data_IF_358393052302
#
_entry.id   IF_358393052302
#
_cell.length_a   1.000
_cell.length_b   1.000
_cell.length_c   1.000
_cell.angle_alpha   90.00
_cell.angle_beta   90.00
_cell.angle_gamma   90.00
#
_symmetry.space_group_name_H-M   'P 1'
#
loop_
_entity.id
_entity.type
_entity.pdbx_description
1 polymer ?
#
# COMPACT_ATOMS: atom_id res chain seq x y z
N UNK A 1 6.09 -26.29 -3.75
CA UNK A 1 4.91 -25.60 -3.96
C UNK A 1 4.70 -24.66 -5.23
N UNK A 2 4.82 -24.71 -6.24
CA UNK A 2 4.31 -23.38 -6.55
C UNK A 2 3.18 -22.74 -6.30
N UNK A 3 3.65 -21.40 -5.72
CA UNK A 3 2.45 -20.74 -4.94
C UNK A 3 2.09 -19.71 -5.81
N UNK A 4 2.30 -19.73 -7.59
CA UNK A 4 1.71 -18.73 -8.61
C UNK A 4 1.99 -17.27 -8.36
N UNK A 5 2.19 -16.58 -8.96
CA UNK A 5 2.47 -14.61 -9.01
C UNK A 5 1.35 -14.46 -8.07
N UNK A 6 1.40 -13.62 -7.43
CA UNK A 6 0.11 -13.10 -6.69
C UNK A 6 0.90 -10.97 -6.82
N UNK A 7 -0.27 -10.55 -7.05
CA UNK A 7 -0.96 -9.07 -6.81
C UNK A 7 -1.05 -8.14 -5.41
N UNK A 8 -0.45 -7.39 -4.97
CA UNK A 8 -0.77 -7.37 -3.80
C UNK A 8 -2.05 -6.17 -3.59
N UNK A 9 -2.76 -5.95 -2.92
CA UNK A 9 -4.00 -4.68 -2.88
C UNK A 9 -4.16 -4.25 -1.20
N UNK A 10 -3.18 -2.85 -1.51
CA UNK A 10 -3.01 -2.49 -0.04
C UNK A 10 -4.19 -1.66 0.07
N UNK A 11 -4.84 -1.24 1.24
CA UNK A 11 -5.48 -0.02 1.50
C UNK A 11 -5.32 0.33 2.55
N UNK A 12 -4.32 1.59 2.92
CA UNK A 12 -3.37 2.22 3.70
C UNK A 12 -3.20 3.54 3.87
N UNK A 13 -2.99 4.34 4.54
CA UNK A 13 -3.08 5.57 5.28
C UNK A 13 -1.24 5.94 4.19
N UNK A 14 -0.11 4.79 4.58
CA UNK A 14 0.41 4.49 4.34
C UNK A 14 1.40 3.63 3.77
N UNK A 15 2.75 4.12 3.00
CA UNK A 15 3.16 3.24 2.28
C UNK A 15 3.61 2.33 2.10
N UNK A 16 4.37 2.29 3.53
CA UNK A 16 5.01 0.95 3.77
C UNK A 16 6.56 0.47 3.09
N UNK A 17 7.03 0.95 2.59
CA UNK A 17 7.86 0.83 2.12
C UNK A 17 9.27 1.52 1.92
N UNK A 18 9.45 1.97 3.84
CA UNK A 18 11.10 1.80 4.53
C UNK A 18 11.97 0.75 3.91
N UNK A 19 12.81 1.22 3.67
CA UNK A 19 14.06 -0.37 3.52
C UNK A 19 14.77 -0.67 4.59
N UNK A 20 14.88 0.54 5.82
CA UNK A 20 15.28 0.01 6.79
C UNK A 20 14.90 1.51 7.87
N UNK A 21 14.98 1.48 9.19
CA UNK A 21 15.01 2.13 10.23
C UNK A 21 15.91 2.28 11.39
N UNK A 22 16.85 2.58 11.57
CA UNK A 22 17.56 2.57 13.10
C UNK A 22 18.27 1.14 12.51
N UNK A 23 18.84 0.31 11.27
CA UNK A 23 19.35 -0.68 10.74
C UNK A 23 18.44 -1.95 10.89
N UNK A 24 17.01 -1.70 11.35
CA UNK A 24 16.09 -2.20 11.73
C UNK A 24 15.36 -2.15 9.21
N UNK A 25 15.37 -3.86 9.52
CA UNK A 25 14.52 -3.95 7.84
C UNK A 25 13.04 -4.48 8.16
N UNK A 26 12.85 -4.75 9.12
CA UNK A 26 11.46 -5.80 9.62
C UNK A 26 10.82 -4.81 10.66
N UNK A 27 10.65 -3.93 10.20
CA UNK A 27 9.80 -2.85 10.49
C UNK A 27 8.60 -2.37 10.15
N UNK A 28 7.28 -1.56 11.61
CA UNK A 28 6.22 -1.49 10.97
C UNK A 28 5.84 -0.82 9.66
N UNK A 29 7.06 -0.12 9.21
CA UNK A 29 6.91 1.09 7.74
C UNK A 29 7.81 0.40 6.57
N UNK A 30 8.08 -1.17 7.17
CA UNK A 30 8.63 -2.20 5.80
C UNK A 30 7.52 -3.09 5.19
N UNK A 31 7.07 -3.33 5.67
CA UNK A 31 6.23 -4.48 5.03
C UNK A 31 6.38 -4.96 3.56
N UNK A 32 5.39 -4.16 2.39
CA UNK A 32 5.24 -3.80 1.54
C UNK A 32 6.84 -3.77 0.91
N UNK A 33 7.63 -3.20 1.21
CA UNK A 33 8.93 -3.08 0.72
C UNK A 33 9.72 -4.52 0.90
N UNK A 34 9.39 -5.16 2.00
CA UNK A 34 9.77 -6.64 1.64
C UNK A 34 8.86 -7.37 1.17
N UNK A 35 7.51 -7.21 0.99
CA UNK A 35 6.49 -8.11 0.19
C UNK A 35 7.08 -8.25 -1.67
N UNK A 36 7.51 -6.85 -2.13
CA UNK A 36 7.83 -6.44 -3.19
C UNK A 36 9.21 -7.04 -3.42
N UNK A 37 10.44 -7.59 -2.63
CA UNK A 37 11.20 -8.32 -2.65
C UNK A 37 11.50 -9.58 -3.27
N UNK A 38 9.93 -9.97 -2.87
CA UNK A 38 9.30 -11.67 -3.20
C UNK A 38 9.05 -11.87 -4.87
N UNK A 39 9.90 -12.59 -5.39
CA UNK A 39 10.19 -13.21 -6.72
C UNK A 39 8.84 -13.52 -7.11
N UNK A 40 8.02 -13.81 -6.25
CA UNK A 40 6.16 -14.26 -6.91
C UNK A 40 5.49 -13.16 -6.61
N UNK A 41 5.97 -12.23 -6.15
CA UNK A 41 4.92 -11.04 -5.93
C UNK A 41 5.42 -10.11 -7.08
N UNK A 42 4.43 -10.17 -7.97
CA UNK A 42 4.53 -9.36 -9.30
C UNK A 42 3.85 -8.29 -9.83
N UNK A 43 3.53 -7.16 -9.06
CA UNK A 43 2.67 -5.97 -8.08
C UNK A 43 2.09 -5.64 -7.09
N UNK A 44 2.01 -3.98 -7.20
CA UNK A 44 1.31 -4.12 -5.90
C UNK A 44 0.31 -3.23 -6.27
N UNK A 45 -0.76 -2.76 -5.53
CA UNK A 45 -1.89 -1.67 -5.92
C UNK A 45 -1.91 -1.10 -4.84
N UNK A 46 -1.23 0.05 -4.53
CA UNK A 46 -1.56 0.77 -2.93
C UNK A 46 -1.93 1.94 -2.74
N UNK A 47 -3.77 1.70 -1.87
CA UNK A 47 -4.77 2.89 -2.14
C UNK A 47 -4.88 3.13 -0.90
N UNK A 48 -4.83 4.65 -1.28
CA UNK A 48 -5.46 5.35 0.31
C UNK A 48 -4.55 5.94 0.81
N UNK A 49 -3.35 6.46 0.28
CA UNK A 49 -1.86 6.86 1.32
C UNK A 49 -2.07 8.33 0.86
N UNK A 50 -1.65 8.71 1.80
CA UNK A 50 -1.70 10.51 1.71
C UNK A 50 -0.35 10.91 3.58
N UNK A 51 -0.31 10.02 4.33
CA UNK A 51 0.55 10.32 5.09
C UNK A 51 2.36 10.12 4.15
N UNK A 52 2.48 10.92 3.97
CA UNK A 52 4.06 11.11 3.10
C UNK A 52 5.21 11.41 4.27
N UNK A 53 4.95 11.29 5.75
CA UNK A 53 5.85 11.26 6.69
C UNK A 53 6.30 10.40 7.23
N UNK A 54 5.71 9.05 7.05
CA UNK A 54 6.17 8.01 7.44
C UNK A 54 6.98 6.84 6.51
N UNK A 55 7.55 7.35 5.18
CA UNK A 55 7.85 6.61 4.03
C UNK A 55 8.77 7.95 3.69
N UNK A 56 9.71 7.93 3.37
CA UNK A 56 10.84 8.99 3.23
C UNK A 56 10.64 9.20 1.13
N UNK A 57 11.01 9.84 0.54
CA UNK A 57 11.41 10.40 -0.78
C UNK A 57 11.66 9.09 -1.37
N UNK A 58 12.87 8.94 -0.93
CA UNK A 58 13.86 7.35 -1.53
C UNK A 58 12.57 6.55 -1.30
N UNK A 59 11.96 6.24 -0.50
CA UNK A 59 10.99 4.72 -0.25
C UNK A 59 9.83 5.00 -1.38
N UNK A 60 9.32 6.67 -1.73
CA UNK A 60 8.77 6.22 -2.86
C UNK A 60 8.82 6.53 -4.01
N UNK A 61 10.34 6.86 -4.42
CA UNK A 61 10.92 6.54 -5.93
C UNK A 61 11.29 5.01 -6.07
N UNK A 62 11.52 3.88 -4.82
CA UNK A 62 11.95 2.96 -4.72
C UNK A 62 10.53 2.13 -4.90
N UNK A 63 9.35 2.21 -4.66
CA UNK A 63 8.50 1.72 -4.94
C UNK A 63 7.83 1.97 -6.37
N UNK A 64 7.86 3.26 -6.86
CA UNK A 64 7.69 3.12 -8.31
C UNK A 64 8.18 2.53 -9.27
N UNK A 65 10.07 2.86 -9.05
CA UNK A 65 11.12 1.85 -9.97
C UNK A 65 10.49 0.38 -10.17
N UNK A 66 10.12 -0.18 -8.12
CA UNK A 66 9.56 -1.66 -8.57
C UNK A 66 8.44 -1.70 -9.17
N UNK A 67 7.23 -1.19 -9.39
CA UNK A 67 6.15 -1.10 -9.85
C UNK A 67 5.34 -1.01 -9.33
N UNK A 68 5.17 -0.69 -7.80
CA UNK A 68 4.44 -0.44 -7.45
C UNK A 68 3.41 1.24 -8.30
N UNK A 69 1.53 0.99 -8.13
CA UNK A 69 0.91 1.67 -8.64
C UNK A 69 0.30 2.05 -7.06
N UNK A 70 0.59 3.47 -6.91
CA UNK A 70 0.17 4.26 -5.88
C UNK A 70 -1.15 5.53 -6.18
N UNK A 71 -2.07 5.05 -5.05
CA UNK A 71 -3.25 6.05 -5.52
C UNK A 71 -3.39 6.68 -4.57
N UNK A 72 -3.65 8.07 -3.70
CA UNK A 72 -3.97 8.81 -2.74
C UNK A 72 -5.70 8.39 -2.89
N UNK A 73 -5.91 9.04 -1.54
CA UNK A 73 -7.66 8.61 -1.05
C UNK A 73 -7.97 9.30 -2.36
N UNK A 74 -7.45 10.48 -2.67
CA UNK A 74 -8.34 12.22 -3.54
C UNK A 74 -8.03 10.70 -5.32
N UNK A 75 -7.26 10.39 -5.50
CA UNK A 75 -7.18 9.40 -7.04
C UNK A 75 -8.34 8.48 -6.70
N UNK A 76 -8.51 8.36 -5.68
CA UNK A 76 -8.90 6.93 -5.65
C UNK A 76 -10.66 6.84 -5.80
N UNK A 77 -10.52 8.22 -4.71
CA UNK A 77 -12.28 8.71 -5.12
C UNK A 77 -12.74 8.96 -6.14
N UNK A 78 -11.70 10.02 -7.09
CA UNK A 78 -12.09 10.04 -8.86
C UNK A 78 -12.58 8.97 -9.32
N UNK A 79 -11.08 7.73 -9.39
CA UNK A 79 -11.74 6.72 -10.29
C UNK A 79 -12.82 6.25 -10.08
N UNK A 80 -13.01 6.12 -8.93
CA UNK A 80 -13.75 4.84 -7.94
C UNK A 80 -14.05 3.34 -8.45
N UNK A 81 -14.53 2.66 -7.29
CA UNK A 81 -13.88 1.31 -6.97
C UNK A 81 -14.10 0.52 -8.44
N UNK A 82 -14.67 0.39 -9.51
CA UNK A 82 -14.46 -0.22 -10.47
C UNK A 82 -13.01 -0.13 -11.00
N UNK A 83 -12.76 1.02 -11.57
CA UNK A 83 -11.74 1.79 -12.11
C UNK A 83 -10.51 1.59 -11.17
N UNK A 84 -10.32 1.48 -9.84
CA UNK A 84 -9.25 1.08 -8.99
C UNK A 84 -9.17 -0.57 -9.27
N UNK A 85 -10.02 -1.51 -9.43
CA UNK A 85 -9.65 -2.87 -9.42
C UNK A 85 -9.85 -2.75 -10.72
N UNK A 86 -9.55 -2.28 -11.66
CA UNK A 86 -9.48 -2.51 -13.51
C UNK A 86 -7.96 -2.25 -13.83
N UNK A 87 -7.39 -1.43 -12.32
CA UNK A 87 -5.69 -1.38 -12.61
C UNK A 87 -4.65 -2.42 -12.19
N UNK A 88 -5.48 -3.45 -11.43
CA UNK A 88 -5.18 -4.74 -10.88
C UNK A 88 -5.13 -5.70 -11.96
N UNK A 89 -3.89 -6.22 -12.47
CA UNK A 89 -4.27 -7.25 -13.81
C UNK A 89 -4.83 -8.38 -14.00
N UNK A 90 -5.51 -8.80 -15.29
CA UNK A 90 -7.40 -9.57 -14.99
C UNK A 90 -6.39 -10.93 -15.19
N UNK A 91 -7.26 -11.70 -14.12
CA UNK A 91 -6.62 -13.15 -13.60
C UNK A 91 -5.79 -12.98 -12.87
N UNK A 92 -5.32 -12.06 -12.02
CA UNK A 92 -4.32 -12.13 -11.13
C UNK A 92 -4.70 -12.61 -9.52
N UNK A 93 -4.11 -13.49 -9.04
CA UNK A 93 -4.13 -13.52 -7.49
C UNK A 93 -3.91 -12.41 -6.96
N UNK A 94 -4.91 -12.02 -5.95
CA UNK A 94 -4.69 -10.77 -5.21
C UNK A 94 -4.90 -11.33 -4.06
N UNK A 95 -3.78 -10.78 -3.10
CA UNK A 95 -3.71 -10.97 -1.70
C UNK A 95 -4.23 -9.15 -1.19
N UNK A 96 -5.28 -9.44 -0.63
CA UNK A 96 -5.91 -7.79 -0.10
C UNK A 96 -5.16 -7.85 1.46
N UNK A 97 -4.05 -6.77 1.65
CA UNK A 97 -4.21 -6.01 3.02
C UNK A 97 -5.19 -4.75 3.42
N UNK A 98 -5.71 -5.05 4.69
CA UNK A 98 -6.08 -3.55 5.21
C UNK A 98 -5.71 -3.27 6.51
N UNK A 99 -5.20 -1.60 5.83
CA UNK A 99 -4.65 -1.18 7.60
C UNK A 99 -5.88 -0.26 7.81
N UNK A 100 -6.52 -0.39 9.22
CA UNK A 100 -7.60 0.22 9.91
C UNK A 100 -7.52 1.85 9.48
N UNK A 101 -6.14 2.13 9.08
CA UNK A 101 -6.15 4.04 9.02
C UNK A 101 -6.15 4.19 7.94
N UNK A 102 -6.10 3.03 6.61
CA UNK A 102 -6.49 3.92 5.57
C UNK A 102 -8.08 4.78 5.33
N UNK A 103 -8.99 3.82 6.50
CA UNK A 103 -9.87 4.89 6.65
C UNK A 103 -10.32 6.07 7.44
N UNK A 104 -10.95 6.78 7.28
CA UNK A 104 -10.72 7.98 8.25
C UNK A 104 -11.10 8.19 9.53
N UNK A 105 -10.12 8.41 10.43
CA UNK A 105 -10.29 8.67 11.74
C UNK A 105 -12.15 9.01 12.28
N UNK A 106 -12.36 9.38 12.00
CA UNK A 106 -14.07 9.56 12.06
C UNK A 106 -14.72 9.14 11.97
N UNK A 107 -14.76 7.40 11.58
CA UNK A 107 -15.26 6.86 11.54
C UNK A 107 -14.37 5.19 12.13
N UNK A 108 -13.34 5.29 12.11
CA UNK A 108 -12.08 4.44 12.31
C UNK A 108 -11.15 4.91 13.37
N UNK A 109 -11.76 5.20 14.60
CA UNK A 109 -10.35 5.94 15.35
C UNK A 109 -9.41 4.53 16.08
N UNK A 110 -10.22 3.74 15.96
CA UNK A 110 -9.03 2.73 17.16
C UNK A 110 -7.81 2.04 16.52
N UNK A 111 -7.09 3.50 16.18
CA UNK A 111 -5.96 2.92 15.05
C UNK A 111 -4.28 3.86 16.50
N UNK A 112 -3.30 3.22 15.87
CA UNK A 112 -1.93 3.93 16.47
C UNK A 112 -1.62 5.38 15.99
N UNK A 113 -1.56 5.10 14.28
CA UNK A 113 -1.31 6.02 13.32
C UNK A 113 -2.23 6.45 12.99
N UNK A 114 -3.23 7.44 13.51
CA UNK A 114 -4.50 8.02 12.48
C UNK A 114 -3.87 8.83 11.42
N UNK A 115 -4.69 8.79 10.46
CA UNK A 115 -4.24 9.83 9.37
C UNK A 115 -6.00 10.15 9.22
N UNK A 116 -6.05 12.04 9.01
CA UNK A 116 -7.45 12.19 8.47
C UNK A 116 -7.15 12.36 6.86
N UNK A 117 -8.22 12.18 6.49
CA UNK A 117 -8.91 12.45 5.35
C UNK A 117 -8.92 10.91 4.31
N UNK A 118 -9.41 9.58 5.17
CA UNK A 118 -9.22 8.53 5.34
C UNK A 118 -10.69 8.02 3.89
N UNK A 119 -10.56 6.95 3.72
CA UNK A 119 -12.08 6.78 3.38
C UNK A 119 -12.72 6.65 4.75
N UNK A 120 -14.35 6.58 3.88
CA UNK A 120 -15.68 6.83 4.63
C UNK A 120 -16.28 5.31 4.57
#
# INVERSE_FOLDING_TARGET
>A
MGHGDIHILQIDAHLDFVDQRHGVRFGHGSPMRRAAEKPWVTGLTQVGIRNVSSTAREGYEAARAMGCDILSVRQARALGPKAVIARIPAGARVYVTIDIDGFCPSIAPGTGTPSHGGFL
#
